data_IF_598922079723
#
_entry.id   IF_598922079723
#
_cell.length_a   1.000
_cell.length_b   1.000
_cell.length_c   1.000
_cell.angle_alpha   90.00
_cell.angle_beta   90.00
_cell.angle_gamma   90.00
#
_symmetry.space_group_name_H-M   'P 1'
#
loop_
_entity.id
_entity.type
_entity.pdbx_description
1 polymer ?
#
# COMPACT_ATOMS: atom_id res chain seq x y z
N UNK A 1 -21.28 -12.41 -14.18
CA UNK A 1 -20.42 -12.14 -13.22
C UNK A 1 -19.13 -13.17 -13.39
N UNK A 2 -19.16 -14.29 -13.61
CA UNK A 2 -18.94 -15.37 -14.00
C UNK A 2 -18.57 -15.90 -15.50
N UNK A 3 -18.02 -16.13 -15.97
CA UNK A 3 -17.41 -16.19 -17.14
C UNK A 3 -17.16 -18.15 -17.68
N UNK A 4 -17.18 -18.64 -18.34
CA UNK A 4 -17.10 -19.73 -18.66
C UNK A 4 -16.11 -20.11 -20.15
N UNK A 5 -14.63 -20.64 -20.06
CA UNK A 5 -14.44 -20.79 -21.39
C UNK A 5 -14.92 -22.54 -21.80
N UNK A 6 -15.58 -22.79 -22.74
CA UNK A 6 -15.89 -23.91 -23.07
C UNK A 6 -15.23 -24.77 -23.57
N UNK A 7 -13.72 -24.27 -24.05
CA UNK A 7 -12.53 -25.19 -24.59
C UNK A 7 -11.52 -25.35 -23.15
N UNK A 8 -11.87 -25.00 -21.99
CA UNK A 8 -11.01 -25.44 -21.24
C UNK A 8 -11.29 -25.86 -20.10
N UNK A 9 -12.88 -25.55 -19.66
CA UNK A 9 -13.09 -25.81 -18.33
C UNK A 9 -12.94 -24.88 -16.91
N UNK A 10 -12.28 -23.83 -17.27
CA UNK A 10 -11.88 -22.90 -16.79
C UNK A 10 -12.72 -21.90 -16.48
N UNK A 11 -13.15 -21.23 -15.26
CA UNK A 11 -14.15 -20.18 -14.48
C UNK A 11 -13.43 -18.57 -14.22
N UNK A 12 -13.53 -17.66 -15.33
CA UNK A 12 -13.12 -16.35 -15.34
C UNK A 12 -13.93 -15.21 -14.27
N UNK A 13 -13.00 -14.58 -14.14
CA UNK A 13 -14.55 -13.65 -13.54
C UNK A 13 -14.62 -12.56 -14.54
N UNK A 14 -15.90 -12.40 -14.84
CA UNK A 14 -15.98 -11.67 -16.17
C UNK A 14 -16.48 -10.42 -15.35
N UNK A 15 -16.12 -9.56 -17.02
CA UNK A 15 -16.17 -8.13 -16.83
C UNK A 15 -16.76 -7.51 -15.44
N UNK A 16 -18.48 -7.85 -15.65
CA UNK A 16 -19.05 -7.36 -14.62
C UNK A 16 -18.98 -7.42 -13.24
N UNK A 17 -18.74 -8.19 -12.71
CA UNK A 17 -17.81 -9.10 -11.62
C UNK A 17 -16.53 -7.89 -11.06
N UNK A 18 -15.89 -7.48 -11.87
CA UNK A 18 -14.78 -6.59 -12.21
C UNK A 18 -15.63 -5.06 -11.20
N UNK A 19 -16.47 -5.10 -12.33
CA UNK A 19 -17.32 -3.39 -12.25
C UNK A 19 -18.14 -3.29 -10.51
N UNK A 20 -18.82 -4.52 -10.28
CA UNK A 20 -19.34 -4.74 -9.07
C UNK A 20 -18.36 -4.31 -7.48
N UNK A 21 -16.78 -4.70 -8.38
CA UNK A 21 -15.95 -4.35 -6.96
C UNK A 21 -15.48 -2.81 -6.63
N UNK A 22 -16.08 -2.13 -8.00
CA UNK A 22 -15.60 -0.61 -8.01
C UNK A 22 -16.13 -0.17 -6.78
N UNK A 23 -16.08 0.33 -5.78
CA UNK A 23 -17.03 1.26 -5.18
C UNK A 23 -17.21 2.85 -6.05
N UNK A 24 -18.48 2.69 -6.10
CA UNK A 24 -19.28 3.82 -6.98
C UNK A 24 -18.90 5.52 -6.44
N UNK A 25 -17.66 5.46 -6.91
CA UNK A 25 -17.04 6.86 -6.61
C UNK A 25 -16.56 7.36 -8.14
N UNK A 26 -17.85 8.01 -8.60
CA UNK A 26 -17.47 8.68 -10.05
C UNK A 26 -16.49 9.92 -9.46
N UNK A 27 -15.12 10.45 -9.86
CA UNK A 27 -14.81 10.44 -11.00
C UNK A 27 -13.24 9.05 -10.82
N UNK A 28 -13.54 8.38 -11.97
CA UNK A 28 -11.93 7.65 -12.22
C UNK A 28 -11.15 6.84 -11.58
N UNK A 29 -11.83 5.71 -11.48
CA UNK A 29 -10.70 4.60 -10.50
C UNK A 29 -9.32 4.87 -10.03
N UNK A 30 -9.05 5.14 -9.24
CA UNK A 30 -7.49 5.16 -8.45
C UNK A 30 -6.55 4.29 -9.13
N UNK A 31 -7.69 3.11 -9.19
CA UNK A 31 -5.81 1.97 -10.22
C UNK A 31 -5.71 2.61 -11.58
N UNK A 32 -6.83 3.00 -12.21
CA UNK A 32 -6.12 3.57 -13.50
C UNK A 32 -5.54 4.84 -13.41
N UNK A 33 -5.96 5.50 -12.66
CA UNK A 33 -4.83 7.15 -12.59
C UNK A 33 -3.52 6.72 -12.13
N UNK A 34 -3.61 5.68 -10.92
CA UNK A 34 -2.29 5.09 -10.83
C UNK A 34 -1.64 4.40 -11.37
N UNK A 35 -2.31 3.88 -12.38
CA UNK A 35 -1.33 2.57 -13.10
C UNK A 35 0.09 3.62 -14.02
N UNK A 36 -0.12 4.74 -14.64
CA UNK A 36 1.35 5.27 -15.07
C UNK A 36 2.22 5.25 -14.63
N UNK A 37 1.61 5.71 -13.13
CA UNK A 37 2.87 6.18 -11.94
C UNK A 37 3.37 4.97 -11.19
N UNK A 38 2.93 4.15 -11.07
CA UNK A 38 3.50 2.95 -10.52
C UNK A 38 4.51 1.73 -11.43
N UNK A 39 3.74 2.60 -12.54
CA UNK A 39 5.13 2.08 -13.68
C UNK A 39 5.84 2.78 -13.39
N UNK A 40 6.10 3.73 -13.53
CA UNK A 40 7.54 4.71 -13.33
C UNK A 40 8.07 4.82 -12.63
N UNK A 41 7.49 4.41 -10.99
CA UNK A 41 8.17 4.18 -10.09
C UNK A 41 8.53 3.00 -9.78
N UNK A 42 7.92 2.00 -9.81
CA UNK A 42 8.85 0.28 -10.29
C UNK A 42 10.30 0.57 -11.45
N UNK A 43 9.83 1.78 -12.28
CA UNK A 43 11.10 2.01 -13.24
C UNK A 43 12.30 2.34 -12.94
N UNK A 44 11.67 3.57 -12.25
CA UNK A 44 12.81 3.95 -11.19
C UNK A 44 13.55 3.24 -10.09
N UNK A 45 13.01 2.32 -9.61
CA UNK A 45 13.63 1.99 -8.24
C UNK A 45 13.81 0.23 -8.65
N UNK A 46 13.67 -0.31 -9.91
CA UNK A 46 13.68 -2.03 -10.07
C UNK A 46 12.50 -2.40 -9.19
N UNK A 47 11.82 -2.06 -8.05
CA UNK A 47 11.46 -2.48 -7.48
C UNK A 47 9.49 -2.67 -7.89
N UNK A 48 9.12 -3.71 -6.95
CA UNK A 48 7.14 -4.14 -7.08
C UNK A 48 6.63 -2.57 -6.68
N UNK A 49 5.84 -2.19 -7.16
CA UNK A 49 4.81 -1.14 -6.92
C UNK A 49 3.25 -1.77 -6.89
N UNK A 50 2.89 -1.03 -5.46
CA UNK A 50 1.54 -1.62 -5.07
C UNK A 50 0.57 -0.31 -4.55
N UNK A 51 -0.76 -0.85 -5.11
CA UNK A 51 -1.71 0.00 -4.84
C UNK A 51 -2.54 -0.59 -3.76
N UNK A 52 -2.83 0.19 -2.32
CA UNK A 52 -3.70 -0.91 -1.59
C UNK A 52 -4.33 0.50 -0.79
N UNK A 53 -5.89 -0.13 -0.26
CA UNK A 53 -6.82 0.57 0.46
C UNK A 53 -6.91 0.10 1.91
N UNK A 54 -7.21 0.89 2.69
CA UNK A 54 -8.12 -0.08 4.11
C UNK A 54 -9.57 -0.25 3.69
N UNK A 55 -9.30 -1.27 4.06
CA UNK A 55 -10.76 -1.99 4.85
C UNK A 55 -10.72 -3.10 5.66
N UNK A 56 -11.39 -2.81 6.66
CA UNK A 56 -11.75 -4.09 8.01
C UNK A 56 -10.82 -4.01 8.71
N UNK A 57 -9.68 -3.01 8.73
CA UNK A 57 -8.82 -3.05 9.16
C UNK A 57 -7.37 -3.46 9.22
N UNK A 58 -7.32 -3.59 7.62
CA UNK A 58 -6.64 -4.68 6.65
C UNK A 58 -6.08 -3.35 5.63
N UNK A 59 -4.54 -3.56 5.25
CA UNK A 59 -4.61 -2.88 3.77
C UNK A 59 -5.19 -4.39 2.91
N UNK A 60 -5.95 -3.54 1.71
CA UNK A 60 -6.54 -4.71 0.55
C UNK A 60 -5.40 -4.12 -0.74
N UNK A 61 -4.59 -5.02 -1.08
CA UNK A 61 -4.53 -4.69 -2.69
C UNK A 61 -4.81 -4.70 -3.73
N UNK A 62 -4.83 -3.38 -3.83
CA UNK A 62 -6.31 -3.39 -5.29
C UNK A 62 -5.11 -3.26 -6.81
N UNK A 63 -3.72 -3.12 -6.62
CA UNK A 63 -3.20 -2.98 -7.71
C UNK A 63 -1.53 -3.02 -7.40
N UNK A 64 -1.06 -3.70 -8.34
CA UNK A 64 0.33 -4.54 -8.10
C UNK A 64 1.00 -3.98 -9.72
N UNK A 65 2.64 -3.34 -9.70
CA UNK A 65 3.02 -3.39 -10.76
C UNK A 65 4.27 -3.99 -10.43
N UNK A 66 4.67 -5.08 -10.94
CA UNK A 66 5.69 -6.02 -10.99
C UNK A 66 6.86 -6.03 -11.47
N UNK A 67 7.98 -5.99 -10.10
CA UNK A 67 9.73 -6.14 -10.74
C UNK A 67 9.89 -6.90 -11.87
N UNK A 68 10.92 -6.51 -13.05
CA UNK A 68 11.25 -8.07 -13.37
C UNK A 68 12.32 -8.62 -12.80
N UNK A 69 12.69 -8.56 -11.60
CA UNK A 69 13.76 -9.35 -11.19
C UNK A 69 12.93 -10.55 -10.86
N UNK A 70 14.01 -11.54 -10.86
CA UNK A 70 13.16 -13.16 -10.28
C UNK A 70 13.12 -13.18 -8.90
N UNK A 71 13.68 -12.67 -7.94
CA UNK A 71 13.19 -12.28 -6.45
C UNK A 71 12.58 -11.21 -6.51
N UNK A 72 11.29 -10.79 -6.24
CA UNK A 72 10.73 -10.13 -6.09
C UNK A 72 9.49 -9.77 -4.87
N UNK A 73 9.46 -8.66 -4.57
CA UNK A 73 7.48 -8.96 -4.01
C UNK A 73 6.29 -9.21 -4.77
N UNK A 74 5.17 -10.02 -3.99
CA UNK A 74 4.68 -10.14 -4.88
C UNK A 74 3.34 -9.64 -3.55
N UNK A 75 2.11 -8.93 -4.19
CA UNK A 75 1.14 -9.27 -3.38
C UNK A 75 0.20 -8.59 -4.23
N UNK A 76 -0.67 -9.67 -4.95
CA UNK A 76 -1.45 -9.61 -6.14
C UNK A 76 -3.23 -9.10 -5.62
N UNK A 77 -3.47 -8.73 -6.61
CA UNK A 77 -4.92 -7.76 -6.16
C UNK A 77 -5.72 -8.79 -5.14
N UNK A 78 -6.60 -8.06 -4.30
CA UNK A 78 -7.24 -9.08 -2.95
C UNK A 78 -6.50 -9.48 -2.14
N UNK A 79 -5.30 -9.96 -2.28
CA UNK A 79 -4.39 -10.14 -0.98
C UNK A 79 -4.61 -9.08 -0.14
N UNK A 80 -4.08 -9.06 1.48
CA UNK A 80 -4.72 -8.40 2.69
C UNK A 80 -3.30 -8.37 3.43
N UNK A 81 -2.73 -7.38 4.38
CA UNK A 81 -1.91 -6.90 5.37
C UNK A 81 -2.42 -6.52 6.57
N UNK A 82 -2.35 -6.82 7.43
CA UNK A 82 -2.51 -5.60 8.70
C UNK A 82 -1.71 -4.40 8.80
N UNK A 83 -2.47 -3.69 8.99
CA UNK A 83 -2.25 -1.98 8.92
C UNK A 83 -0.99 -1.90 9.80
N UNK A 84 -0.39 -2.23 10.96
CA UNK A 84 0.71 -2.12 11.53
C UNK A 84 1.68 -2.43 11.49
N UNK A 85 1.89 -3.70 10.34
CA UNK A 85 3.20 -4.52 9.86
C UNK A 85 3.29 -4.40 8.59
N UNK A 86 2.69 -3.22 7.96
CA UNK A 86 2.87 -3.18 6.17
C UNK A 86 3.58 -1.39 6.36
N UNK A 87 3.90 -1.35 5.30
CA UNK A 87 4.55 -0.03 4.39
C UNK A 87 3.22 0.88 4.52
N UNK A 88 2.41 0.27 3.25
CA UNK A 88 0.45 0.86 3.24
C UNK A 88 0.28 1.23 4.43
N UNK A 89 0.26 0.44 5.40
CA UNK A 89 -0.67 0.08 6.68
C UNK A 89 -0.25 1.22 7.33
N UNK A 90 1.03 1.26 7.91
CA UNK A 90 1.41 2.56 8.51
C UNK A 90 1.27 3.87 7.51
N UNK A 91 1.76 3.81 6.59
CA UNK A 91 1.15 4.93 5.67
C UNK A 91 -0.15 5.66 6.02
N UNK A 92 -1.47 4.75 5.38
CA UNK A 92 -2.33 5.13 6.16
C UNK A 92 -2.67 5.21 7.65
N UNK A 93 -2.57 4.50 8.94
CA UNK A 93 -2.37 4.73 9.99
C UNK A 93 -2.17 6.10 9.97
N UNK A 94 -0.89 6.54 9.91
CA UNK A 94 0.05 7.85 9.95
C UNK A 94 -1.19 9.27 9.49
N UNK A 95 -2.21 8.98 8.53
CA UNK A 95 -3.00 9.76 8.02
C UNK A 95 -4.49 10.20 9.10
N UNK A 96 -4.67 8.57 9.45
CA UNK A 96 -5.91 8.99 10.95
C UNK A 96 -5.48 10.02 11.82
N UNK A 97 -7.22 10.74 12.41
CA UNK A 97 -6.80 11.68 13.34
C UNK A 97 -6.99 10.47 14.55
N UNK A 98 -6.49 11.59 15.69
CA UNK A 98 -6.75 10.79 16.87
C UNK A 98 -7.85 9.50 17.39
N UNK A 99 -8.62 10.26 16.63
CA UNK A 99 -10.48 8.57 17.30
C UNK A 99 -10.53 7.95 16.57
N UNK A 100 -10.04 7.65 15.01
CA UNK A 100 -9.59 7.07 14.27
C UNK A 100 -8.51 6.06 14.79
N UNK A 101 -7.81 7.10 14.65
CA UNK A 101 -6.23 5.85 15.21
C UNK A 101 -6.65 5.11 16.70
N UNK A 102 -7.40 5.40 17.36
CA UNK A 102 -7.91 5.08 19.26
C UNK A 102 -8.80 3.34 18.79
N UNK A 103 -9.52 3.93 17.67
CA UNK A 103 -10.56 3.15 17.53
C UNK A 103 -9.47 1.77 16.85
N UNK A 104 -8.79 1.99 15.98
CA UNK A 104 -8.03 1.08 15.37
C UNK A 104 -7.12 0.09 16.83
N UNK A 105 -6.65 0.86 17.32
CA UNK A 105 -5.85 0.44 18.50
C UNK A 105 -6.40 -0.81 19.71
N UNK A 106 -7.89 -0.07 19.77
CA UNK A 106 -8.75 -0.95 20.65
C UNK A 106 -8.90 -2.14 19.80
N UNK A 107 -8.67 -1.84 18.46
CA UNK A 107 -9.45 -3.61 17.71
C UNK A 107 -8.61 -4.02 17.55
N UNK A 108 -7.60 -3.49 17.67
CA UNK A 108 -6.42 -4.45 16.79
C UNK A 108 -5.63 -5.62 17.89
N UNK A 109 -5.15 -6.40 17.45
CA UNK A 109 -4.33 -7.62 18.03
C UNK A 109 -2.78 -7.31 17.25
N UNK A 110 -2.07 -7.01 17.95
CA UNK A 110 -1.06 -6.41 17.25
C UNK A 110 0.22 -8.05 17.62
N UNK A 111 -0.33 -8.88 16.55
CA UNK A 111 -0.07 -9.88 15.80
C UNK A 111 1.61 -9.51 15.66
N UNK A 112 2.75 -10.51 16.27
CA UNK A 112 4.34 -10.63 15.73
C UNK A 112 4.49 -11.26 14.90
N UNK A 113 5.00 -10.72 13.91
CA UNK A 113 5.33 -11.70 12.59
C UNK A 113 6.84 -12.04 12.90
N UNK A 114 7.70 -11.39 13.37
CA UNK A 114 9.02 -11.15 13.01
C UNK A 114 9.76 -10.15 14.36
N UNK A 115 10.60 -10.41 14.99
CA UNK A 115 11.05 -9.18 15.97
C UNK A 115 11.20 -7.79 15.56
N UNK A 116 11.06 -7.37 14.43
CA UNK A 116 11.02 -6.24 13.70
C UNK A 116 9.43 -5.06 14.22
N UNK A 117 8.33 -6.26 13.81
CA UNK A 117 7.73 -5.90 13.76
C UNK A 117 6.75 -4.95 15.60
N UNK A 118 6.19 -4.01 14.79
CA UNK A 118 5.63 -3.11 15.79
C UNK A 118 4.41 -4.03 16.53
N UNK A 119 4.43 -4.08 17.76
CA UNK A 119 3.56 -5.04 18.69
C UNK A 119 3.44 -4.05 19.75
N UNK A 120 3.29 -2.96 19.91
CA UNK A 120 3.01 -2.22 20.66
C UNK A 120 2.48 -0.74 20.61
N UNK A 121 1.36 -0.54 21.15
CA UNK A 121 0.67 0.89 21.14
C UNK A 121 1.70 2.25 21.28
N UNK A 122 3.16 2.25 22.39
CA UNK A 122 3.81 3.16 21.89
C UNK A 122 4.91 3.24 21.32
N UNK A 123 5.31 2.05 20.41
CA UNK A 123 5.98 2.31 19.62
C UNK A 123 5.47 2.36 17.92
N UNK A 124 4.10 2.40 17.76
CA UNK A 124 3.29 2.42 16.34
C UNK A 124 2.94 3.82 16.84
N UNK A 125 2.77 4.85 18.17
CA UNK A 125 2.37 5.98 17.90
C UNK A 125 3.97 7.03 17.63
N UNK A 126 4.89 6.67 17.88
CA UNK A 126 6.45 6.67 17.97
C UNK A 126 6.66 6.87 16.05
N UNK A 127 6.49 5.29 15.51
CA UNK A 127 6.22 5.14 14.11
C UNK A 127 5.15 6.33 13.16
N UNK A 128 3.96 6.15 13.81
CA UNK A 128 3.25 7.37 12.96
C UNK A 128 3.66 8.66 12.97
N UNK A 129 4.18 9.16 13.91
CA UNK A 129 4.79 10.80 14.36
C UNK A 129 5.81 10.52 12.53
N UNK A 130 6.78 9.76 13.34
CA UNK A 130 7.88 9.60 12.48
C UNK A 130 7.95 9.54 10.77
N UNK A 131 6.72 8.84 10.78
CA UNK A 131 6.07 8.90 9.14
C UNK A 131 5.40 9.56 8.66
N UNK A 132 4.58 11.12 9.39
CA UNK A 132 4.23 12.23 9.50
C UNK A 132 5.23 13.53 9.43
N UNK A 133 6.55 12.90 10.18
CA UNK A 133 7.79 13.97 9.88
C UNK A 133 8.27 13.51 8.62
N UNK A 134 8.70 12.91 8.18
CA UNK A 134 9.28 12.52 6.85
C UNK A 134 8.32 12.23 5.46
N UNK A 135 7.13 11.85 5.77
CA UNK A 135 6.57 12.38 4.35
C UNK A 135 5.53 10.67 4.00
N UNK A 136 6.45 9.27 4.23
CA UNK A 136 6.82 8.22 4.12
C UNK A 136 6.46 7.37 5.42
N UNK A 137 6.03 5.75 4.97
CA UNK A 137 6.05 4.93 6.01
C UNK A 137 7.45 3.69 5.62
N UNK A 138 7.94 3.31 6.63
CA UNK A 138 9.25 2.10 6.30
C UNK A 138 8.89 1.18 7.28
N UNK A 139 8.77 -0.57 6.48
CA UNK A 139 8.52 -1.71 6.73
C UNK A 139 9.55 -2.14 6.79
N UNK A 140 10.46 -2.03 8.17
CA UNK A 140 11.54 -2.74 7.80
C UNK A 140 11.85 -4.52 8.83
N UNK A 141 11.31 -5.11 7.33
CA UNK A 141 11.48 -6.84 7.64
C UNK A 141 10.08 -7.04 9.32
N UNK A 142 9.38 -6.06 9.26
CA UNK A 142 8.21 -6.18 10.34
C UNK A 142 7.03 -7.62 10.18
N UNK A 143 6.76 -7.64 8.35
CA UNK A 143 5.73 -8.79 8.51
C UNK A 143 7.02 -10.25 7.84
N UNK A 144 7.40 -10.25 7.30
CA UNK A 144 8.41 -10.83 6.66
C UNK A 144 9.87 -10.35 6.20
N UNK A 145 10.68 -11.63 7.03
CA UNK A 145 12.18 -11.55 7.22
C UNK A 145 12.56 -11.49 5.33
N UNK A 146 13.23 -10.40 5.38
CA UNK A 146 14.62 -10.63 4.08
C UNK A 146 13.35 -9.62 2.93
N UNK A 147 12.26 -8.69 3.89
CA UNK A 147 11.57 -8.03 2.70
C UNK A 147 11.43 -6.78 3.43
N UNK A 148 11.73 -5.39 2.76
CA UNK A 148 11.37 -4.70 2.97
C UNK A 148 10.00 -3.44 2.06
N UNK A 149 9.57 -2.32 2.77
CA UNK A 149 8.36 -1.91 2.15
C UNK A 149 8.71 -0.21 2.38
N UNK A 150 8.72 0.72 1.39
CA UNK A 150 8.42 2.05 1.54
C UNK A 150 7.45 2.56 1.08
N UNK A 151 6.58 3.35 1.89
CA UNK A 151 4.97 3.44 1.74
C UNK A 151 4.45 5.28 1.57
N UNK A 152 3.83 5.76 0.57
CA UNK A 152 2.94 6.87 1.47
C UNK A 152 1.84 6.95 0.91
N UNK A 153 0.98 8.03 1.89
CA UNK A 153 -0.50 7.97 1.68
C UNK A 153 -1.17 8.80 0.76
N UNK A 154 -2.29 8.56 -0.08
CA UNK A 154 -2.61 8.86 -1.12
C UNK A 154 -3.75 9.82 -0.89
N UNK A 155 -3.91 11.08 -1.20
CA UNK A 155 -5.21 11.39 -0.51
C UNK A 155 -6.38 11.94 -1.71
N UNK A 156 -7.44 12.27 -1.05
CA UNK A 156 -8.43 12.78 -2.17
C UNK A 156 -8.24 14.63 -1.89
N UNK A 157 -9.80 14.88 -2.93
CA UNK A 157 -9.94 16.79 -3.18
C UNK A 157 -10.34 17.04 -1.47
N UNK A 158 -10.89 16.10 -0.45
CA UNK A 158 -11.03 16.56 0.81
C UNK A 158 -9.73 16.19 2.02
N UNK A 159 -8.36 15.75 1.48
CA UNK A 159 -7.78 15.71 2.14
C UNK A 159 -7.59 14.05 3.11
N UNK A 160 -8.94 13.60 2.66
CA UNK A 160 -8.79 12.16 3.39
C UNK A 160 -7.97 11.28 2.55
N UNK A 161 -7.19 10.04 3.28
CA UNK A 161 -6.72 9.26 3.28
C UNK A 161 -7.74 8.44 2.75
N UNK A 162 -7.13 7.86 1.04
CA UNK A 162 -7.90 7.00 0.77
C UNK A 162 -7.57 5.66 0.04
N UNK A 163 -5.86 6.15 -0.07
CA UNK A 163 -5.24 4.89 -0.44
C UNK A 163 -3.71 5.04 -0.24
N UNK A 164 -2.87 3.97 -0.41
CA UNK A 164 -1.29 4.27 -0.16
C UNK A 164 -0.64 3.19 -1.14
N UNK A 165 0.62 4.21 -2.14
CA UNK A 165 1.72 3.32 -2.91
C UNK A 165 2.57 2.97 -1.99
N UNK A 166 3.07 1.86 -2.35
CA UNK A 166 4.41 1.86 -1.96
C UNK A 166 5.33 0.80 -2.89
N UNK A 167 6.87 0.83 -2.55
CA UNK A 167 7.75 -0.16 -3.49
C UNK A 167 7.96 -0.94 -2.41
N UNK A 168 8.20 -2.45 -2.75
CA UNK A 168 8.25 -3.14 -1.99
C UNK A 168 9.66 -4.64 -2.60
N UNK A 169 10.33 -4.63 -2.16
CA UNK A 169 11.95 -5.71 -2.26
C UNK A 169 12.75 -6.17 -1.42
N UNK A 170 13.70 -7.15 -1.70
CA UNK A 170 14.40 -8.10 -0.42
C UNK A 170 15.08 -6.82 -0.31
N UNK A 171 15.92 -7.19 1.25
CA UNK A 171 16.44 -6.29 2.04
C UNK A 171 17.83 -5.81 1.13
N UNK A 172 18.63 -6.61 0.59
CA UNK A 172 20.03 -6.55 -0.45
C UNK A 172 19.61 -5.38 -1.52
N UNK A 173 18.49 -5.33 -2.10
CA UNK A 173 18.13 -4.59 -2.91
C UNK A 173 17.65 -3.03 -2.29
N UNK A 174 17.57 -2.76 -1.16
CA UNK A 174 16.75 -1.99 -0.17
C UNK A 174 17.48 -1.86 1.09
N UNK A 175 18.71 -1.16 0.72
CA UNK A 175 19.46 -1.44 1.62
C UNK A 175 19.06 0.10 2.55
N UNK A 176 19.34 0.46 3.88
CA UNK A 176 19.18 1.47 4.08
C UNK A 176 19.60 3.08 3.56
N UNK A 177 20.83 3.10 3.07
CA UNK A 177 21.78 3.87 2.27
C UNK A 177 20.34 4.45 1.43
N UNK A 178 19.69 3.79 0.91
CA UNK A 178 18.55 4.06 -0.55
C UNK A 178 17.36 4.09 0.14
N UNK A 179 16.70 3.57 1.29
CA UNK A 179 15.25 4.07 1.67
C UNK A 179 15.41 5.59 2.11
N UNK A 180 16.01 6.47 1.92
CA UNK A 180 15.27 8.26 1.92
C UNK A 180 15.49 8.37 0.55
N UNK A 181 16.13 8.07 -0.56
CA UNK A 181 15.51 7.91 -2.15
C UNK A 181 14.36 7.61 -2.33
N UNK A 182 14.36 6.29 -2.10
CA UNK A 182 13.37 5.72 -2.14
C UNK A 182 11.59 5.93 -1.75
N UNK A 183 12.03 6.57 -0.20
CA UNK A 183 11.01 7.09 0.19
C UNK A 183 10.66 8.45 -0.39
N UNK A 184 11.31 9.49 -0.81
CA UNK A 184 10.96 10.96 -1.59
C UNK A 184 10.07 10.33 -3.04
N UNK A 185 10.91 9.18 -3.77
CA UNK A 185 9.95 8.47 -4.99
C UNK A 185 9.02 8.50 -4.54
N UNK A 186 8.60 7.81 -3.52
CA UNK A 186 7.36 7.35 -2.66
C UNK A 186 6.14 8.00 -2.68
N UNK A 187 7.15 9.24 -2.68
CA UNK A 187 6.18 10.31 -1.51
C UNK A 187 5.71 11.05 -3.12
N UNK A 188 6.65 11.58 -3.98
CA UNK A 188 6.10 12.43 -4.99
C UNK A 188 4.99 11.39 -5.94
N UNK A 189 5.21 10.03 -6.03
CA UNK A 189 3.93 9.03 -6.54
C UNK A 189 2.68 9.91 -5.99
N UNK A 190 2.63 9.42 -4.78
CA UNK A 190 1.55 9.48 -3.48
C UNK A 190 1.16 11.36 -4.13
N UNK A 191 1.79 11.77 -4.37
CA UNK A 191 1.09 13.46 -4.25
C UNK A 191 0.52 13.55 -5.84
N UNK A 192 1.53 13.10 -7.08
CA UNK A 192 0.72 13.21 -8.16
C UNK A 192 -0.05 12.11 -8.36
N UNK A 193 -0.89 10.60 -7.72
CA UNK A 193 -1.93 10.06 -7.76
C UNK A 193 -2.85 11.45 -6.99
N UNK A 194 -2.61 12.23 -5.71
CA UNK A 194 -3.05 12.62 -5.04
C UNK A 194 -4.45 13.91 -6.18
N UNK A 195 -3.03 14.27 -6.96
CA UNK A 195 -3.59 15.56 -7.54
C UNK A 195 -4.47 15.17 -8.42
N UNK A 196 -4.17 14.32 -8.98
CA UNK A 196 -5.25 13.34 -10.08
C UNK A 196 -6.99 13.41 -9.86
N UNK A 197 -6.30 12.89 -8.57
CA UNK A 197 -8.00 12.61 -7.59
C UNK A 197 -8.64 13.87 -7.12
N UNK A 198 -7.86 15.07 -7.27
CA UNK A 198 -8.55 16.72 -6.77
C UNK A 198 -8.17 16.95 -5.89
N UNK A 199 -7.04 16.82 -4.73
CA UNK A 199 -6.04 17.07 -3.71
C UNK A 199 -5.20 18.71 -4.46
N UNK A 200 -5.27 19.44 -3.65
CA UNK A 200 -4.40 20.19 -3.92
C UNK A 200 -2.88 20.47 -3.42
#
# INVERSE_FOLDING_TARGET
YVETSPERQEWFVGPEASAMCLPNSKPGNIVERSRSIMRELMSKTGETSNLGIEREGHVLFVSQVESHETIRAYFPPGARSPLHASGIGKALLSAFDEERLEAFIKATNFTRFTDKTIATVGRLREEMQATRQRGYSFDDEERTIGMRCVAACILNGYSEAVAGISISGPTPRMPDARIREMGLLVTEAAHEISRRLGAS
#
